data_IF_273071271569
#
_entry.id   IF_273071271569
#
_cell.length_a   1.000
_cell.length_b   1.000
_cell.length_c   1.000
_cell.angle_alpha   90.00
_cell.angle_beta   90.00
_cell.angle_gamma   90.00
#
_symmetry.space_group_name_H-M   'P 1'
#
loop_
_entity.id
_entity.type
_entity.pdbx_description
1 polymer ?
#
# COMPACT_ATOMS: atom_id res chain seq x y z
N UNK A 1 -28.66 -1.72 4.41
CA UNK A 1 -28.51 -1.41 2.65
C UNK A 1 -28.81 0.53 2.92
N UNK A 2 -30.14 0.66 3.24
CA UNK A 2 -30.13 2.28 3.34
C UNK A 2 -29.00 2.67 3.99
N UNK A 3 -29.00 2.57 5.31
CA UNK A 3 -27.78 2.97 5.63
C UNK A 3 -26.35 2.93 4.98
N UNK A 4 -26.28 2.15 4.87
CA UNK A 4 -24.77 1.45 4.33
C UNK A 4 -24.44 2.21 2.62
N UNK A 5 -25.62 2.35 1.89
CA UNK A 5 -25.50 3.78 0.97
C UNK A 5 -25.30 5.29 1.71
N UNK A 6 -25.89 5.73 2.68
CA UNK A 6 -25.95 7.11 3.16
C UNK A 6 -24.63 7.10 3.52
N UNK A 7 -24.01 6.28 4.11
CA UNK A 7 -22.27 6.14 4.48
C UNK A 7 -21.49 5.95 3.62
N UNK A 8 -21.65 5.61 2.55
CA UNK A 8 -20.77 5.64 1.26
C UNK A 8 -21.32 6.89 1.01
N UNK A 9 -22.16 7.44 0.11
CA UNK A 9 -22.73 8.62 -0.34
C UNK A 9 -22.15 9.73 0.61
N UNK A 10 -22.17 9.72 1.37
CA UNK A 10 -21.43 10.83 2.66
C UNK A 10 -19.74 10.47 2.63
N UNK A 11 -19.37 9.52 2.67
CA UNK A 11 -17.91 9.34 2.52
C UNK A 11 -17.04 9.46 1.19
N UNK A 12 -18.30 9.44 0.23
CA UNK A 12 -17.54 10.04 -1.22
C UNK A 12 -18.05 11.45 -1.31
N UNK A 13 -18.26 12.30 -0.41
CA UNK A 13 -18.96 13.68 -0.52
C UNK A 13 -19.79 13.87 -1.93
N UNK A 14 -20.65 12.90 -1.74
CA UNK A 14 -21.70 12.63 -2.95
C UNK A 14 -23.52 13.67 -1.99
N UNK A 15 -22.91 13.25 -0.86
CA UNK A 15 -24.04 14.03 0.05
C UNK A 15 -23.78 15.12 0.62
N UNK A 16 -24.86 17.00 -0.07
CA UNK A 16 -24.85 17.77 0.65
C UNK A 16 -24.69 17.73 2.08
N UNK A 17 -24.04 19.11 2.78
CA UNK A 17 -24.27 19.17 4.21
C UNK A 17 -25.45 18.85 4.90
N UNK A 18 -26.24 18.03 5.39
CA UNK A 18 -27.22 17.81 6.01
C UNK A 18 -27.00 17.42 7.56
N UNK A 19 -26.02 18.61 8.11
CA UNK A 19 -26.17 18.81 9.72
C UNK A 19 -25.34 17.52 10.47
N UNK A 20 -25.39 16.29 9.63
CA UNK A 20 -24.73 15.51 10.39
C UNK A 20 -23.54 14.98 10.06
N UNK A 21 -22.66 15.07 10.99
CA UNK A 21 -21.04 14.83 10.98
C UNK A 21 -21.05 13.24 11.21
N UNK A 22 -20.11 13.37 10.00
CA UNK A 22 -19.35 11.77 10.03
C UNK A 22 -18.23 11.40 10.84
N UNK A 23 -18.38 10.51 11.69
CA UNK A 23 -17.41 9.82 12.78
C UNK A 23 -15.86 10.00 11.86
N UNK A 24 -15.27 10.94 12.99
CA UNK A 24 -13.88 11.06 12.72
C UNK A 24 -12.94 9.56 12.51
N UNK A 25 -13.20 8.66 13.40
CA UNK A 25 -12.38 7.64 13.24
C UNK A 25 -13.02 6.81 11.93
N UNK A 26 -13.96 6.87 11.76
CA UNK A 26 -14.73 6.41 10.40
C UNK A 26 -14.15 6.65 9.26
N UNK A 27 -13.57 8.07 9.08
CA UNK A 27 -13.47 9.05 8.07
C UNK A 27 -11.81 9.06 8.10
N UNK A 28 -11.39 8.66 8.93
CA UNK A 28 -9.76 8.42 9.02
C UNK A 28 -9.80 7.08 8.30
N UNK A 29 -10.45 5.96 8.40
CA UNK A 29 -10.62 4.61 8.11
C UNK A 29 -10.92 4.36 6.66
N UNK A 30 -11.32 5.31 5.80
CA UNK A 30 -11.78 5.83 5.02
C UNK A 30 -10.66 6.46 3.73
N UNK A 31 -10.17 6.92 4.27
CA UNK A 31 -9.12 7.72 3.87
C UNK A 31 -7.84 6.89 3.70
N UNK A 32 -7.21 6.06 4.62
CA UNK A 32 -6.52 5.25 4.73
C UNK A 32 -6.76 4.37 3.60
N UNK A 33 -8.10 3.49 3.27
CA UNK A 33 -8.16 2.71 2.62
C UNK A 33 -8.14 3.36 0.67
N UNK A 34 -8.48 4.62 1.08
CA UNK A 34 -8.10 5.20 -0.40
C UNK A 34 -6.33 5.60 -0.37
N UNK A 35 -5.37 5.01 0.59
CA UNK A 35 -4.47 5.40 0.49
C UNK A 35 -3.50 3.86 -0.07
N UNK A 36 -4.37 2.68 0.56
CA UNK A 36 -3.55 1.56 0.40
C UNK A 36 -3.06 0.65 -1.31
N UNK A 37 -4.20 1.09 -2.06
CA UNK A 37 -3.94 0.67 -3.40
C UNK A 37 -2.68 0.96 -4.03
N UNK A 38 -2.61 2.49 -3.74
CA UNK A 38 -1.14 3.30 -4.10
C UNK A 38 0.16 2.57 -3.28
N UNK A 39 0.09 2.11 -2.01
CA UNK A 39 1.28 1.61 -1.22
C UNK A 39 1.13 -0.17 -1.41
N UNK A 40 0.12 -0.87 -1.94
CA UNK A 40 0.35 -2.10 -3.03
C UNK A 40 0.70 -1.78 -4.57
N UNK A 41 0.53 -0.63 -4.71
CA UNK A 41 0.56 -0.46 -6.48
C UNK A 41 2.26 -0.45 -6.22
N UNK A 42 3.49 0.46 -5.12
CA UNK A 42 4.36 0.58 -4.99
C UNK A 42 5.28 -0.58 -4.82
N UNK A 43 4.51 -1.45 -4.05
CA UNK A 43 5.48 -2.82 -3.85
C UNK A 43 5.32 -4.13 -5.03
N UNK A 44 3.92 -4.34 -5.72
CA UNK A 44 4.03 -4.86 -6.58
C UNK A 44 4.09 -4.85 -8.30
N UNK A 45 4.20 -3.38 -8.34
CA UNK A 45 4.44 -3.19 -10.22
C UNK A 45 6.18 -3.43 -10.28
N UNK A 46 6.92 -2.68 -9.66
CA UNK A 46 8.40 -3.10 -9.72
C UNK A 46 8.85 -4.69 -9.56
N UNK A 47 8.62 -5.44 -8.28
CA UNK A 47 9.06 -6.22 -7.82
C UNK A 47 8.09 -7.46 -7.21
N UNK A 48 6.94 -7.17 -7.43
CA UNK A 48 5.92 -8.10 -7.46
C UNK A 48 5.16 -8.84 -8.43
N UNK A 49 5.86 -8.78 -9.69
CA UNK A 49 5.87 -9.40 -10.81
C UNK A 49 6.17 -10.84 -10.81
N UNK A 50 6.03 -11.53 -11.52
CA UNK A 50 6.61 -12.73 -11.31
C UNK A 50 6.93 -13.02 -13.15
N UNK A 51 8.46 -13.23 -13.02
CA UNK A 51 8.74 -14.52 -14.11
C UNK A 51 8.06 -15.57 -14.83
N UNK A 52 7.84 -16.12 -13.95
CA UNK A 52 7.41 -17.51 -14.38
C UNK A 52 5.51 -17.34 -14.86
N UNK A 53 4.91 -16.33 -13.88
CA UNK A 53 3.62 -16.50 -14.31
C UNK A 53 2.97 -15.23 -15.16
N UNK A 54 3.06 -14.79 -16.40
CA UNK A 54 2.47 -14.30 -16.87
C UNK A 54 1.13 -13.55 -16.76
N UNK A 55 0.64 -13.27 -15.46
CA UNK A 55 -0.64 -12.79 -15.17
C UNK A 55 -0.35 -11.27 -14.93
N UNK A 56 -0.69 -10.34 -15.30
CA UNK A 56 -0.28 -8.56 -15.37
C UNK A 56 -1.06 -8.45 -13.70
N UNK A 57 -0.13 -7.79 -12.78
CA UNK A 57 -0.91 -7.40 -11.59
C UNK A 57 -1.85 -5.91 -11.71
N UNK A 58 -1.54 -5.38 -12.58
CA UNK A 58 -2.41 -4.03 -12.65
C UNK A 58 -3.81 -4.19 -12.94
N UNK A 59 -3.89 -4.82 -13.70
CA UNK A 59 -5.95 -5.07 -13.33
C UNK A 59 -6.35 -5.53 -12.23
N UNK A 60 -5.46 -6.35 -11.01
CA UNK A 60 -6.11 -6.22 -9.88
C UNK A 60 -5.72 -5.30 -9.02
N UNK A 61 -4.88 -4.52 -9.54
CA UNK A 61 -4.43 -2.95 -8.87
C UNK A 61 -5.50 -2.04 -8.96
N UNK A 62 -6.15 -2.08 -9.94
CA UNK A 62 -7.08 -1.11 -10.57
C UNK A 62 -8.31 -1.01 -9.96
N UNK A 63 -8.69 -2.57 -9.49
CA UNK A 63 -10.00 -2.69 -9.30
C UNK A 63 -9.58 -2.56 -7.61
N UNK A 64 -8.23 -2.82 -7.00
CA UNK A 64 -8.15 -2.74 -5.66
C UNK A 64 -8.70 -1.33 -4.89
N UNK A 65 -8.69 -0.28 -5.79
CA UNK A 65 -9.45 1.22 -5.78
C UNK A 65 -10.86 0.88 -5.14
N UNK A 66 -11.21 0.10 -5.82
CA UNK A 66 -12.74 0.07 -5.36
C UNK A 66 -13.16 -1.32 -4.15
N UNK A 67 -12.52 -2.37 -4.79
CA UNK A 67 -12.91 -3.95 -4.08
C UNK A 67 -11.87 -4.08 -3.02
N UNK A 68 -10.62 -3.17 -2.97
CA UNK A 68 -9.64 -3.49 -1.91
C UNK A 68 -8.51 -5.05 -1.80
N UNK A 69 -8.46 -5.58 -0.60
CA UNK A 69 -7.88 -6.40 -0.70
C UNK A 69 -8.79 -7.71 -1.31
N UNK A 70 -9.98 -7.77 -1.55
CA UNK A 70 -10.93 -8.53 -2.53
C UNK A 70 -10.21 -8.77 -3.64
N UNK A 71 -10.19 -7.39 -4.26
CA UNK A 71 -9.35 -7.59 -5.51
C UNK A 71 -7.86 -7.96 -5.99
N UNK A 72 -7.45 -7.86 -4.54
CA UNK A 72 -5.87 -8.36 -4.59
C UNK A 72 -5.74 -9.77 -4.36
N UNK A 73 -6.14 -10.87 -3.86
CA UNK A 73 -5.99 -11.60 -2.99
C UNK A 73 -5.87 -12.88 -4.82
N UNK A 74 -7.14 -12.75 -5.88
CA UNK A 74 -6.93 -13.75 -6.91
C UNK A 74 -5.40 -13.86 -7.06
N UNK A 75 -4.37 -12.15 -6.97
CA UNK A 75 -3.69 -12.33 -7.75
C UNK A 75 -2.22 -12.91 -6.60
N UNK A 76 -2.25 -12.38 -5.35
CA UNK A 76 -1.75 -13.02 -4.08
C UNK A 76 -1.75 -14.95 -4.27
N UNK A 77 -3.07 -15.47 -4.82
CA UNK A 77 -2.93 -16.95 -4.81
C UNK A 77 -2.26 -17.38 -6.24
N UNK A 78 -2.35 -16.87 -6.80
CA UNK A 78 -1.83 -16.97 -8.23
C UNK A 78 -0.16 -16.36 -8.73
N UNK A 79 -0.23 -15.57 -8.07
CA UNK A 79 1.69 -15.22 -8.04
C UNK A 79 2.59 -16.65 -7.94
N UNK A 80 3.99 -16.38 -8.42
CA UNK A 80 4.69 -16.95 -8.70
C UNK A 80 6.08 -16.33 -7.92
N UNK A 81 6.98 -16.70 -7.13
CA UNK A 81 8.14 -16.51 -7.46
C UNK A 81 9.20 -17.28 -8.78
N UNK A 82 10.26 -16.54 -8.66
CA UNK A 82 10.59 -14.84 -8.53
C UNK A 82 10.33 -14.17 -9.53
N UNK A 83 10.41 -12.88 -9.03
CA UNK A 83 10.36 -11.32 -9.47
C UNK A 83 11.58 -11.16 -10.87
N UNK A 84 10.55 -10.94 -12.25
CA UNK A 84 11.48 -10.63 -13.70
C UNK A 84 12.60 -9.86 -12.95
N UNK A 85 13.69 -9.87 -14.06
CA UNK A 85 14.67 -8.87 -13.92
C UNK A 85 13.92 -7.50 -14.50
N UNK A 86 14.58 -6.55 -13.65
CA UNK A 86 14.31 -4.98 -14.03
C UNK A 86 14.84 -4.60 -14.99
N UNK A 87 14.79 -3.85 -16.05
CA UNK A 87 15.61 -3.65 -16.87
C UNK A 87 15.46 -1.56 -16.69
N UNK A 88 16.52 -1.09 -16.49
CA UNK A 88 16.94 0.14 -16.68
C UNK A 88 16.29 1.10 -17.19
N UNK A 89 15.67 1.01 -18.49
CA UNK A 89 14.84 1.86 -18.73
C UNK A 89 13.15 1.66 -18.99
N UNK A 90 13.01 0.03 -18.12
CA UNK A 90 11.88 0.35 -17.33
C UNK A 90 11.66 1.15 -16.48
N UNK A 91 12.25 1.49 -15.53
CA UNK A 91 12.16 1.86 -13.96
C UNK A 91 12.34 3.42 -14.30
N UNK A 92 12.65 4.07 -15.56
CA UNK A 92 12.61 5.33 -15.45
C UNK A 92 11.59 5.76 -16.14
N UNK A 93 10.39 4.46 -16.85
CA UNK A 93 9.16 4.96 -17.13
C UNK A 93 8.05 4.93 -16.12
N UNK A 94 7.17 6.37 -17.06
CA UNK A 94 5.78 6.42 -16.34
C UNK A 94 5.03 4.83 -16.16
N UNK A 95 4.07 4.41 -15.15
CA UNK A 95 4.11 4.74 -13.89
C UNK A 95 5.44 4.60 -13.06
N UNK A 96 6.46 3.34 -13.23
CA UNK A 96 7.54 3.36 -12.32
C UNK A 96 8.33 4.08 -11.86
N UNK A 97 8.62 5.35 -12.14
CA UNK A 97 9.34 6.50 -12.04
C UNK A 97 8.18 7.23 -10.97
N UNK A 98 7.20 7.04 -10.63
CA UNK A 98 6.20 7.93 -9.94
C UNK A 98 6.51 6.74 -8.43
N UNK A 99 6.12 5.92 -8.75
CA UNK A 99 5.96 4.50 -7.57
C UNK A 99 7.52 4.38 -6.89
N UNK A 100 8.59 4.65 -7.67
CA UNK A 100 10.02 4.37 -7.35
C UNK A 100 9.99 6.06 -6.35
N UNK A 101 9.34 7.12 -6.70
CA UNK A 101 9.38 8.67 -5.79
C UNK A 101 9.59 8.21 -3.95
N UNK A 102 11.08 8.85 -4.27
CA UNK A 102 10.77 8.89 -2.41
C UNK A 102 9.85 9.90 -1.66
N UNK A 103 9.31 11.05 -3.12
CA UNK A 103 8.90 12.03 -2.20
C UNK A 103 7.36 12.14 -2.08
N UNK A 104 6.90 10.72 -2.93
CA UNK A 104 5.73 10.41 -3.32
C UNK A 104 5.37 8.99 -1.67
N UNK A 105 5.80 8.57 -1.87
CA UNK A 105 6.60 7.73 -0.24
C UNK A 105 6.27 8.51 1.13
N UNK A 106 7.02 9.50 1.11
CA UNK A 106 7.20 10.20 2.76
C UNK A 106 5.95 11.18 2.18
N UNK A 107 5.25 11.85 1.44
CA UNK A 107 3.86 12.16 1.57
C UNK A 107 2.99 11.08 1.85
N UNK A 108 2.74 9.84 1.27
CA UNK A 108 1.78 9.03 1.78
C UNK A 108 2.16 8.34 2.64
N UNK A 109 3.33 8.55 3.65
CA UNK A 109 3.91 8.57 4.74
C UNK A 109 3.33 9.27 6.30
N UNK A 110 3.26 10.70 5.28
CA UNK A 110 3.18 12.03 6.52
C UNK A 110 1.54 11.56 6.57
N UNK A 111 1.06 11.59 5.21
CA UNK A 111 -0.66 11.29 5.28
C UNK A 111 -0.97 10.67 6.23
N UNK A 112 -0.36 9.56 6.35
CA UNK A 112 -1.00 8.16 7.09
C UNK A 112 -0.60 8.45 8.29
N UNK A 113 -0.03 9.06 8.56
CA UNK A 113 0.57 9.47 10.16
C UNK A 113 -0.44 10.40 10.93
N UNK A 114 -0.60 11.22 9.96
CA UNK A 114 -1.73 12.13 9.77
C UNK A 114 -3.42 11.65 10.52
N UNK A 115 -3.44 11.05 9.79
CA UNK A 115 -5.13 10.46 9.63
C UNK A 115 -4.78 9.58 10.84
N UNK A 116 -3.93 8.60 11.38
CA UNK A 116 -3.77 7.89 12.61
C UNK A 116 -3.67 8.73 13.60
N UNK A 117 -2.77 9.73 13.72
CA UNK A 117 -3.08 10.65 14.89
C UNK A 117 -4.43 11.45 14.71
N UNK A 118 -5.28 11.66 14.16
CA UNK A 118 -6.65 11.97 13.82
C UNK A 118 -7.55 11.02 14.69
N UNK A 119 -7.47 10.02 14.24
CA UNK A 119 -8.38 9.15 14.95
C UNK A 119 -7.83 8.58 16.62
N UNK A 120 -6.75 8.66 16.52
CA UNK A 120 -6.10 8.52 18.14
C UNK A 120 -6.75 9.42 18.79
N UNK A 121 -6.55 10.55 18.65
CA UNK A 121 -6.98 11.60 19.34
C UNK A 121 -8.79 11.96 19.49
N UNK A 122 -9.56 10.90 18.49
CA UNK A 122 -11.03 10.72 18.72
C UNK A 122 -11.19 10.64 20.64
N UNK A 123 -12.60 11.30 20.74
CA UNK A 123 -12.58 11.08 22.00
C UNK A 123 -13.17 9.43 22.65
N UNK A 124 -14.07 9.32 23.61
CA UNK A 124 -14.30 7.79 23.79
C UNK A 124 -15.86 7.44 23.19
N UNK A 125 -16.64 8.26 22.87
CA UNK A 125 -17.85 8.27 22.66
C UNK A 125 -17.71 8.17 21.17
N UNK A 126 -17.09 8.82 20.25
CA UNK A 126 -16.48 8.81 18.75
C UNK A 126 -15.90 7.11 18.22
N UNK A 127 -15.53 6.43 19.52
CA UNK A 127 -14.86 5.56 19.35
C UNK A 127 -15.88 4.27 19.57
N UNK A 128 -16.33 4.83 20.83
CA UNK A 128 -17.77 3.78 20.92
C UNK A 128 -19.29 4.06 19.77
N UNK A 129 -18.94 5.08 19.21
CA UNK A 129 -20.36 5.07 18.08
C UNK A 129 -19.55 4.48 16.85
N UNK A 130 -17.82 4.73 16.42
CA UNK A 130 -17.48 3.40 15.24
C UNK A 130 -17.75 1.88 15.67
N UNK A 131 -17.40 1.97 17.14
CA UNK A 131 -17.80 -0.19 17.51
C UNK A 131 -19.22 -0.12 17.09
N UNK A 132 -20.64 0.28 17.39
CA UNK A 132 -21.79 0.27 16.81
C UNK A 132 -21.52 0.67 15.42
N UNK A 133 -21.29 1.56 14.69
CA UNK A 133 -21.01 1.44 13.70
C UNK A 133 -20.36 0.23 12.15
N UNK A 134 -19.32 -0.52 13.14
CA UNK A 134 -18.64 -1.65 12.95
C UNK A 134 -19.76 -3.06 12.96
N UNK A 135 -20.59 -2.89 14.02
CA UNK A 135 -21.24 -4.31 14.53
C UNK A 135 -22.60 -4.41 13.37
N UNK A 136 -23.06 -2.63 13.35
CA UNK A 136 -24.62 -2.82 12.55
C UNK A 136 -23.91 -2.46 10.66
N UNK A 137 -23.20 -1.65 10.64
CA UNK A 137 -23.04 -1.24 8.73
C UNK A 137 -22.02 -2.47 8.38
N UNK A 138 -23.01 -3.17 7.43
CA UNK A 138 -22.17 -4.23 6.83
C UNK A 138 -21.21 -3.73 5.81
N UNK A 139 -21.09 -2.40 5.46
CA UNK A 139 -19.90 -2.01 4.65
C UNK A 139 -19.11 -1.94 5.39
N UNK A 140 -18.48 -1.08 6.63
CA UNK A 140 -17.95 -0.39 7.46
C UNK A 140 -17.18 -1.74 7.98
N UNK A 141 -17.93 -2.57 8.15
CA UNK A 141 -17.74 -4.27 8.64
C UNK A 141 -16.95 -4.65 7.77
N UNK A 142 -16.92 -4.40 6.36
CA UNK A 142 -16.31 -5.27 5.61
C UNK A 142 -15.17 -4.29 5.10
N UNK A 143 -14.90 -3.29 5.14
CA UNK A 143 -14.25 -2.36 4.92
C UNK A 143 -12.82 -2.34 6.20
N UNK A 144 -13.28 -2.87 7.76
CA UNK A 144 -12.55 -3.11 8.45
C UNK A 144 -12.24 -4.87 8.45
N UNK A 145 -12.44 -5.40 7.79
CA UNK A 145 -11.85 -6.76 7.25
C UNK A 145 -10.91 -6.70 6.43
N UNK A 146 -11.31 -5.41 5.18
CA UNK A 146 -10.46 -5.11 4.29
C UNK A 146 -8.93 -4.82 4.60
N UNK A 147 -9.30 -3.50 5.67
CA UNK A 147 -8.25 -2.78 6.16
C UNK A 147 -7.46 -4.26 6.72
N UNK A 148 -7.95 -4.79 7.50
CA UNK A 148 -7.29 -5.96 8.50
C UNK A 148 -6.49 -6.40 7.34
N UNK A 149 -6.82 -7.66 5.97
CA UNK A 149 -6.03 -8.37 5.17
C UNK A 149 -5.25 -7.28 4.66
N UNK A 150 -5.52 -6.00 4.13
CA UNK A 150 -4.03 -4.96 3.57
C UNK A 150 -3.16 -4.82 4.17
N UNK A 151 -3.40 -4.70 6.07
CA UNK A 151 -2.37 -4.84 6.68
C UNK A 151 -1.71 -6.24 7.28
N UNK A 152 -2.47 -7.35 7.17
CA UNK A 152 -1.52 -8.62 7.38
C UNK A 152 -1.04 -9.02 6.24
N UNK A 153 -0.98 -8.73 4.94
CA UNK A 153 -0.25 -8.80 3.93
C UNK A 153 0.81 -8.34 3.57
N UNK A 154 0.97 -6.96 4.41
CA UNK A 154 1.95 -5.94 3.57
C UNK A 154 3.41 -6.58 4.08
N UNK A 155 3.49 -7.19 5.18
CA UNK A 155 4.64 -7.54 5.56
C UNK A 155 5.21 -8.57 4.55
N UNK A 156 4.52 -9.39 4.45
CA UNK A 156 5.12 -10.42 3.14
C UNK A 156 4.86 -9.96 1.89
N UNK A 157 5.12 -8.60 1.20
CA UNK A 157 5.08 -8.03 -0.32
C UNK A 157 6.25 -7.23 0.79
N UNK A 158 6.19 -6.62 1.16
CA UNK A 158 7.47 -5.92 1.86
C UNK A 158 9.02 -6.81 1.72
N UNK A 159 8.67 -7.75 2.50
CA UNK A 159 9.60 -8.72 2.90
C UNK A 159 9.98 -9.18 1.28
N UNK A 160 9.36 -9.55 0.05
CA UNK A 160 9.35 -9.72 -1.25
C UNK A 160 10.45 -8.91 -1.66
N UNK A 161 9.40 -7.44 -1.58
CA UNK A 161 10.41 -5.91 -2.06
C UNK A 161 11.37 -5.62 -1.75
N UNK A 162 11.78 -6.27 -0.48
CA UNK A 162 13.37 -6.19 0.08
C UNK A 162 14.08 -6.98 -0.44
N UNK A 163 13.70 -8.39 -0.38
CA UNK A 163 14.63 -9.80 -1.11
C UNK A 163 14.97 -9.23 -2.44
N UNK A 164 14.08 -8.59 -2.81
CA UNK A 164 13.93 -8.50 -4.75
C UNK A 164 14.95 -7.13 -4.89
N UNK A 165 15.11 -6.88 -3.70
CA UNK A 165 16.35 -5.39 -3.98
C UNK A 165 17.71 -6.19 -2.76
N UNK A 166 17.98 -7.22 -3.35
CA UNK A 166 19.08 -7.52 -2.21
C UNK A 166 19.55 -6.88 -0.77
N UNK A 167 18.33 -6.27 -0.56
CA UNK A 167 18.67 -5.35 0.83
C UNK A 167 18.48 -5.92 1.88
N UNK A 168 19.44 -6.28 2.14
CA UNK A 168 19.99 -6.96 4.17
C UNK A 168 19.68 -6.17 5.34
N UNK A 169 19.06 -5.02 5.43
CA UNK A 169 18.77 -4.32 6.45
C UNK A 169 17.27 -4.70 7.02
N UNK A 170 17.40 -6.24 7.82
CA UNK A 170 16.31 -6.78 8.39
C UNK A 170 15.47 -5.84 9.35
N UNK A 171 16.07 -4.79 9.78
CA UNK A 171 15.00 -3.81 11.51
C UNK A 171 14.04 -3.51 11.01
N UNK A 172 13.88 -2.78 9.45
CA UNK A 172 12.73 -2.26 8.90
C UNK A 172 11.63 -3.54 8.76
N UNK A 173 11.82 -4.89 8.50
CA UNK A 173 10.72 -5.43 8.21
C UNK A 173 9.73 -5.68 9.79
N UNK A 174 10.17 -5.24 10.68
CA UNK A 174 9.11 -5.59 12.02
C UNK A 174 8.38 -4.47 12.01
N UNK A 175 8.71 -3.63 11.23
CA UNK A 175 7.70 -1.90 11.53
C UNK A 175 6.81 -2.54 10.02
N UNK A 176 6.92 -2.99 9.14
CA UNK A 176 5.90 -3.54 8.21
C UNK A 176 4.16 -4.43 9.08
N UNK A 177 4.10 -4.62 10.04
CA UNK A 177 3.30 -4.92 11.13
C UNK A 177 2.36 -4.03 11.52
N UNK A 178 3.13 -2.67 11.73
CA UNK A 178 2.33 -1.47 11.78
C UNK A 178 1.29 -1.30 10.45
N UNK A 179 -0.15 -1.06 10.91
CA UNK A 179 -0.86 -0.99 9.40
C UNK A 179 -0.87 0.30 8.62
N UNK A 180 -0.23 0.73 7.12
CA UNK A 180 -0.14 1.90 6.28
C UNK A 180 1.54 2.63 6.82
N UNK A 181 1.86 2.82 8.44
CA UNK A 181 2.91 3.01 8.23
C UNK A 181 4.17 2.30 8.10
N UNK A 182 4.07 1.50 8.66
CA UNK A 182 4.97 0.22 8.51
C UNK A 182 5.80 0.21 6.69
N UNK A 183 4.39 -0.29 5.89
CA UNK A 183 4.49 -0.11 4.68
C UNK A 183 5.21 0.91 4.07
N UNK A 184 4.71 2.13 4.09
CA UNK A 184 4.79 3.35 3.47
C UNK A 184 6.25 3.73 4.23
N UNK A 185 7.14 3.68 5.26
CA UNK A 185 8.05 3.66 5.62
C UNK A 185 9.27 3.40 5.43
N UNK A 186 9.13 1.70 5.07
CA UNK A 186 9.49 0.80 4.30
C UNK A 186 9.80 1.09 3.12
N UNK A 187 8.92 2.46 2.07
CA UNK A 187 8.95 2.64 0.81
C UNK A 187 9.58 3.73 1.10
N UNK A 188 9.70 4.71 1.91
CA UNK A 188 10.63 5.78 2.06
C UNK A 188 11.79 5.95 2.65
N UNK A 189 12.04 4.50 3.17
CA UNK A 189 13.57 3.72 3.34
C UNK A 189 14.50 2.97 2.23
N UNK A 190 13.58 2.50 1.77
CA UNK A 190 14.26 1.29 0.91
C UNK A 190 15.37 1.84 -0.51
N UNK A 191 16.59 1.46 -0.58
CA UNK A 191 16.93 1.85 -1.75
C UNK A 191 16.39 1.72 -3.14
N UNK A 192 16.60 2.95 -4.28
CA UNK A 192 15.83 2.97 -5.38
C UNK A 192 16.47 2.15 -6.16
N UNK A 193 15.77 1.26 -7.39
CA UNK A 193 16.03 0.50 -7.60
C UNK A 193 17.47 0.67 -9.09
N UNK A 194 17.45 2.34 -9.27
CA UNK A 194 18.20 2.93 -9.87
C UNK A 194 19.36 3.22 -9.63
N UNK A 195 19.82 3.39 -7.87
CA UNK A 195 21.06 3.15 -7.41
C UNK A 195 21.36 1.83 -7.11
N UNK A 196 20.75 0.94 -7.24
CA UNK A 196 21.09 -0.59 -7.66
C UNK A 196 21.76 -1.02 -8.52
N UNK A 197 21.37 -0.22 -9.43
CA UNK A 197 21.70 -1.34 -10.82
C UNK A 197 22.76 -0.23 -11.41
N UNK A 198 22.73 1.30 -11.02
CA UNK A 198 24.39 1.99 -11.32
C UNK A 198 25.46 1.49 -10.29
N UNK A 199 24.83 1.07 -9.10
CA UNK A 199 26.33 0.28 -8.15
C UNK A 199 26.78 -0.59 -8.63
N UNK A 200 26.02 -2.00 -9.92
CA UNK A 200 26.03 -3.19 -10.16
C UNK A 200 27.43 -3.16 -11.06
N UNK A 201 26.59 -1.82 -12.28
CA UNK A 201 27.46 -1.58 -13.81
C UNK A 201 28.95 -0.88 -13.25
N UNK A 202 28.99 -0.15 -12.40
CA UNK A 202 30.02 0.48 -11.86
C UNK A 202 31.21 -0.57 -11.21
N UNK A 203 31.14 -1.93 -10.65
CA UNK A 203 31.67 -3.38 -10.21
C UNK A 203 32.46 -3.94 -10.69
N UNK A 204 30.94 -4.14 -12.19
CA UNK A 204 32.10 -4.83 -13.62
C UNK A 204 32.94 -4.01 -14.61
N UNK A 205 32.57 -2.34 -13.98
CA UNK A 205 33.92 -1.52 -15.01
C UNK A 205 35.01 -1.93 -14.38
N UNK A 206 35.08 -2.30 -13.10
CA UNK A 206 36.42 -1.85 -12.47
C UNK A 206 37.28 -3.63 -12.57
N UNK A 207 36.90 -4.59 -13.23
CA UNK A 207 36.91 -5.73 -13.44
C UNK A 207 37.67 -5.75 -14.68
N UNK A 208 37.94 -5.09 -15.29
CA UNK A 208 39.03 -5.32 -16.78
C UNK A 208 40.01 -5.89 -16.69
N UNK A 209 40.40 -7.29 -16.87
CA UNK A 209 41.41 -7.59 -16.64
C UNK A 209 42.98 -6.92 -17.24
N UNK A 210 43.82 -6.59 -16.58
CA UNK A 210 45.50 -6.02 -17.07
C UNK A 210 45.93 -7.25 -17.93
N UNK A 211 46.17 -6.41 -19.31
CA UNK A 211 47.23 -7.62 -19.96
C UNK A 211 48.36 -7.32 -19.66
#
# INVERSE_FOLDING_TARGET
>A
MLRDTYFLEKLLNLKADDGFRMNGVLVSLWYIMGIWPLVYSMLLLPTGRSSKSKIPVWPFLVLSCIGGAYALIPYFVLWKPPPPAIDEDEIGQWPLKFLESKLTAGVIFAVGLGLIIFAGKAGGDDWREFFQYFRESKFIHVTCIDFTLLSTFSPFWVYNDMTSRRWKNGWVLPLAVVPLLGPSLYLLLRPSLSSLLGATSSSSDNEKPLK
#
